data_IF_570382379821
#
_entry.id   IF_570382379821
#
_cell.length_a   1.000
_cell.length_b   1.000
_cell.length_c   1.000
_cell.angle_alpha   90.00
_cell.angle_beta   90.00
_cell.angle_gamma   90.00
#
_symmetry.space_group_name_H-M   'P 1'
#
loop_
_entity.id
_entity.type
_entity.pdbx_description
1 polymer ?
#
# COMPACT_ATOMS: atom_id res chain seq x y z
N UNK A 1 6.08 -1.63 -14.82
CA UNK A 1 5.03 -2.77 -14.40
C UNK A 1 5.59 -3.75 -13.78
N UNK A 2 5.74 -3.48 -12.41
CA UNK A 2 6.10 -4.34 -11.68
C UNK A 2 6.06 -5.71 -11.86
N UNK A 3 7.47 -6.21 -12.16
CA UNK A 3 7.77 -7.72 -12.29
C UNK A 3 8.00 -8.28 -10.75
N UNK A 4 6.83 -9.34 -10.61
CA UNK A 4 6.71 -9.67 -9.06
C UNK A 4 7.23 -11.06 -9.58
N UNK A 5 8.20 -12.20 -8.75
CA UNK A 5 8.45 -13.18 -8.78
C UNK A 5 7.64 -14.28 -8.47
N UNK A 6 6.88 -15.14 -9.38
CA UNK A 6 6.13 -16.46 -9.57
C UNK A 6 6.62 -17.23 -8.29
N UNK A 7 8.15 -17.80 -7.51
CA UNK A 7 8.23 -18.39 -6.76
C UNK A 7 7.68 -18.01 -5.49
N UNK A 8 7.41 -16.45 -5.48
CA UNK A 8 7.20 -16.11 -4.04
C UNK A 8 6.07 -16.02 -3.31
N UNK A 9 5.18 -16.38 -4.33
CA UNK A 9 3.80 -16.62 -4.23
C UNK A 9 2.86 -17.89 -4.97
N UNK A 10 3.52 -19.29 -4.75
CA UNK A 10 3.12 -20.10 -4.83
C UNK A 10 1.09 -20.90 -5.13
N UNK A 11 0.82 -19.63 -4.43
CA UNK A 11 -0.67 -19.43 -4.17
C UNK A 11 -1.55 -18.63 -5.52
N UNK A 12 -0.68 -17.97 -5.88
CA UNK A 12 -1.28 -16.56 -6.89
C UNK A 12 -0.83 -17.62 -8.64
N UNK A 13 -2.27 -17.77 -9.22
CA UNK A 13 -1.89 -17.23 -10.64
C UNK A 13 -0.89 -16.41 -11.00
N UNK A 14 0.18 -16.65 -12.50
CA UNK A 14 0.49 -15.37 -12.90
C UNK A 14 -0.34 -14.01 -13.15
N UNK A 15 -1.59 -14.71 -13.70
CA UNK A 15 -2.14 -13.56 -13.74
C UNK A 15 -2.74 -12.68 -12.92
N UNK A 16 -2.52 -13.06 -11.26
CA UNK A 16 -2.69 -11.98 -10.45
C UNK A 16 -1.81 -11.41 -9.79
N UNK A 17 -0.61 -12.64 -10.43
CA UNK A 17 0.21 -11.28 -9.86
C UNK A 17 1.07 -10.42 -11.17
N UNK A 18 0.39 -10.65 -12.45
CA UNK A 18 0.72 -9.69 -13.25
C UNK A 18 -0.20 -8.55 -13.20
N UNK A 19 -1.62 -8.26 -12.80
CA UNK A 19 -2.28 -7.75 -12.75
C UNK A 19 -2.00 -7.08 -11.07
N UNK A 20 -1.23 -7.37 -9.85
CA UNK A 20 -0.98 -7.37 -9.01
C UNK A 20 -2.40 -7.32 -8.05
N UNK A 21 -2.40 -8.72 -7.83
CA UNK A 21 -4.29 -8.62 -7.09
C UNK A 21 -3.44 -9.25 -5.73
N UNK A 22 -3.49 -8.90 -5.13
CA UNK A 22 -2.98 -9.13 -3.84
C UNK A 22 -3.99 -9.39 -2.82
N UNK A 23 -3.61 -10.13 -1.44
CA UNK A 23 -4.82 -10.27 -0.28
C UNK A 23 -3.68 -9.71 0.89
N UNK A 24 -4.51 -9.55 2.26
CA UNK A 24 -3.56 -9.01 3.38
C UNK A 24 -2.57 -9.79 3.38
N UNK A 25 -2.44 -11.34 3.87
CA UNK A 25 -1.58 -11.93 3.98
C UNK A 25 -0.10 -12.16 2.89
N UNK A 26 -0.43 -11.63 1.50
CA UNK A 26 0.67 -11.55 0.34
C UNK A 26 1.28 -10.17 0.96
N UNK A 27 0.13 -8.98 0.90
CA UNK A 27 0.95 -7.75 1.02
C UNK A 27 2.23 -7.56 2.18
N UNK A 28 1.71 -8.38 3.41
CA UNK A 28 2.47 -8.91 4.33
C UNK A 28 3.90 -9.63 4.45
N UNK A 29 3.94 -10.48 3.75
CA UNK A 29 5.30 -11.05 2.49
C UNK A 29 5.63 -10.23 1.72
N UNK A 30 5.26 -9.59 0.74
CA UNK A 30 5.98 -8.53 -0.18
C UNK A 30 6.66 -7.50 0.65
N UNK A 31 5.73 -6.57 1.85
CA UNK A 31 6.62 -6.02 2.79
C UNK A 31 7.56 -6.11 3.17
N UNK A 32 8.12 -7.43 3.34
CA UNK A 32 9.37 -8.20 4.42
C UNK A 32 10.70 -8.13 3.32
N UNK A 33 10.03 -8.79 1.99
CA UNK A 33 11.16 -9.13 1.16
C UNK A 33 11.66 -7.34 0.94
N UNK A 34 12.98 -7.33 1.20
CA UNK A 34 14.06 -6.49 0.68
C UNK A 34 14.24 -6.66 -0.90
N UNK A 35 14.50 -7.98 -1.17
CA UNK A 35 14.70 -8.14 -3.08
C UNK A 35 13.40 -7.26 -3.99
N UNK A 36 12.53 -7.14 -2.98
CA UNK A 36 11.37 -6.70 -4.09
C UNK A 36 11.66 -5.03 -4.43
N UNK A 37 11.99 -4.43 -3.29
CA UNK A 37 12.05 -2.87 -3.68
C UNK A 37 13.14 -3.09 -4.81
N UNK A 38 14.24 -3.62 -4.87
CA UNK A 38 15.21 -3.46 -6.17
C UNK A 38 15.18 -3.56 -7.39
N UNK A 39 13.89 -4.01 -7.69
CA UNK A 39 13.45 -4.36 -8.77
C UNK A 39 12.44 -3.42 -9.29
N UNK A 40 11.71 -2.52 -8.40
CA UNK A 40 11.08 -1.46 -8.73
C UNK A 40 12.03 -0.10 -9.00
N UNK A 41 11.05 0.62 -10.47
CA UNK A 41 11.73 1.89 -10.92
C UNK A 41 11.46 2.95 -9.93
N UNK A 42 12.06 4.37 -10.69
CA UNK A 42 11.96 4.84 -9.07
C UNK A 42 10.25 5.43 -9.03
N UNK A 43 9.78 5.61 -9.60
CA UNK A 43 8.61 6.54 -9.06
C UNK A 43 7.43 4.85 -8.72
N UNK A 44 7.82 3.89 -9.05
CA UNK A 44 7.56 2.67 -8.65
C UNK A 44 7.57 2.33 -7.19
N UNK A 45 9.02 2.57 -6.63
CA UNK A 45 9.89 2.60 -5.55
C UNK A 45 9.09 3.73 -4.59
N UNK A 46 8.85 4.65 -5.20
CA UNK A 46 8.12 6.39 -4.26
C UNK A 46 7.14 6.03 -3.83
N UNK A 47 6.01 5.52 -4.60
CA UNK A 47 4.69 4.74 -4.28
C UNK A 47 4.71 3.75 -3.72
N UNK A 48 5.41 3.00 -3.64
CA UNK A 48 5.52 1.88 -2.67
C UNK A 48 5.99 2.22 -1.37
N UNK A 49 6.96 2.83 -0.78
CA UNK A 49 7.38 3.34 0.19
C UNK A 49 6.53 4.36 0.72
N UNK A 50 5.78 5.56 0.18
CA UNK A 50 4.79 6.08 0.40
C UNK A 50 3.67 5.16 1.08
N UNK A 51 2.86 3.52 0.32
CA UNK A 51 2.12 2.86 0.60
C UNK A 51 2.77 2.24 1.64
N UNK A 52 3.83 1.80 1.95
CA UNK A 52 4.32 1.18 3.35
C UNK A 52 4.00 2.09 4.61
N UNK A 53 4.42 3.09 4.09
CA UNK A 53 4.34 4.03 5.03
C UNK A 53 2.74 4.16 5.86
N UNK A 54 2.14 4.79 4.88
CA UNK A 54 0.30 4.46 5.31
C UNK A 54 0.11 3.02 5.81
N UNK A 55 0.41 2.43 5.72
CA UNK A 55 0.32 0.88 6.55
C UNK A 55 1.01 0.45 7.74
N UNK A 56 2.27 1.38 7.62
CA UNK A 56 2.60 1.23 9.04
C UNK A 56 2.34 2.48 9.97
N UNK A 57 1.66 3.11 9.72
CA UNK A 57 1.07 4.66 10.39
C UNK A 57 -0.52 3.61 10.70
N UNK A 58 -1.11 3.06 10.13
CA UNK A 58 -1.82 2.63 10.58
C UNK A 58 -1.84 1.23 11.51
N UNK A 59 -0.38 0.55 11.75
CA UNK A 59 -0.26 -0.67 12.45
C UNK A 59 -0.34 -0.11 14.14
N UNK A 60 -1.50 0.34 14.46
CA UNK A 60 -1.10 0.83 16.43
C UNK A 60 -2.24 1.35 16.74
N UNK A 61 -2.89 1.10 17.81
CA UNK A 61 -3.94 2.28 18.45
C UNK A 61 -3.87 3.36 18.45
N UNK A 62 -3.05 3.52 18.08
CA UNK A 62 -2.87 5.61 17.89
C UNK A 62 -2.62 5.86 16.01
N UNK A 63 -3.47 6.74 15.62
CA UNK A 63 -3.21 7.74 14.44
C UNK A 63 -2.15 8.05 14.71
N UNK A 64 -1.40 8.26 13.59
CA UNK A 64 -0.33 8.94 13.01
C UNK A 64 -0.93 10.67 13.56
N UNK A 65 -0.28 11.64 13.95
CA UNK A 65 -0.20 13.34 13.32
C UNK A 65 0.03 13.49 12.42
N UNK A 66 0.63 13.18 11.41
CA UNK A 66 0.92 13.18 10.09
C UNK A 66 0.31 12.66 9.01
N UNK A 67 -1.02 11.83 9.86
CA UNK A 67 -1.63 11.07 9.02
C UNK A 67 -2.44 11.26 7.85
N UNK A 68 -2.76 12.45 7.51
CA UNK A 68 -3.29 13.40 6.45
C UNK A 68 -2.52 13.29 5.44
N UNK A 69 -1.41 14.01 5.67
CA UNK A 69 -0.12 14.01 5.19
C UNK A 69 0.22 12.88 4.11
N UNK A 70 0.65 12.05 5.07
CA UNK A 70 1.17 10.78 4.70
C UNK A 70 -0.34 9.84 3.19
N UNK A 71 -1.50 9.87 3.88
CA UNK A 71 -2.45 9.44 2.89
C UNK A 71 -2.07 10.24 1.46
N UNK A 72 -2.11 12.03 1.53
CA UNK A 72 -2.11 12.83 0.16
C UNK A 72 -0.69 12.60 -0.06
N UNK A 73 0.71 12.42 0.54
CA UNK A 73 1.30 11.65 -0.57
C UNK A 73 1.21 10.57 -1.17
N UNK A 74 1.00 9.86 -0.68
CA UNK A 74 0.92 8.61 -1.20
C UNK A 74 -0.26 8.57 -2.48
N UNK A 75 -1.50 9.11 -2.57
CA UNK A 75 -2.29 9.24 -3.65
C UNK A 75 -1.55 10.43 -4.39
N UNK A 76 -0.72 11.10 -4.40
CA UNK A 76 0.25 11.64 -5.34
C UNK A 76 1.13 10.52 -6.35
N UNK A 77 1.75 10.06 -5.35
CA UNK A 77 2.73 9.39 -6.08
C UNK A 77 1.67 8.03 -7.07
N UNK A 78 0.31 7.68 -6.55
CA UNK A 78 0.05 6.67 -7.66
C UNK A 78 -0.76 7.23 -8.46
N UNK A 79 -0.89 8.77 -8.43
CA UNK A 79 -0.92 9.74 -9.60
C UNK A 79 -0.07 9.89 -10.45
N UNK A 80 1.34 10.32 -10.04
CA UNK A 80 2.13 9.88 -10.89
C UNK A 80 2.60 8.55 -11.71
N UNK A 81 2.11 7.72 -10.94
CA UNK A 81 2.49 6.59 -11.46
C UNK A 81 1.38 6.00 -12.86
N UNK A 82 0.12 7.25 -12.75
CA UNK A 82 -1.05 6.49 -13.66
C UNK A 82 -1.98 5.96 -13.35
N UNK A 83 -1.64 5.61 -11.50
CA UNK A 83 -2.57 4.97 -11.09
C UNK A 83 -3.96 4.90 -10.95
N UNK A 84 -5.13 4.52 -11.23
CA UNK A 84 -6.73 4.83 -11.08
C UNK A 84 -6.69 4.52 -9.35
N UNK A 85 -7.62 5.62 -8.96
CA UNK A 85 -8.26 5.51 -7.36
C UNK A 85 -8.65 4.59 -6.87
N UNK A 86 -8.61 3.57 -6.43
CA UNK A 86 -9.12 2.31 -5.71
C UNK A 86 -10.52 2.52 -4.99
N UNK A 87 -11.69 2.34 -4.76
CA UNK A 87 -12.80 2.39 -3.85
C UNK A 87 -12.36 2.38 -2.80
N UNK A 88 -11.53 1.80 -1.95
CA UNK A 88 -10.81 1.43 -1.16
C UNK A 88 -9.44 2.86 -0.27
N UNK A 89 -8.87 3.22 -1.44
CA UNK A 89 -7.78 4.51 -1.38
C UNK A 89 -8.95 5.51 -1.82
N UNK A 90 -9.92 6.05 -2.65
CA UNK A 90 -10.94 6.61 -2.37
C UNK A 90 -11.74 6.81 -0.99
N UNK A 91 -12.28 5.32 -0.43
CA UNK A 91 -12.98 5.83 1.30
C UNK A 91 -11.97 5.92 2.29
N UNK A 92 -10.54 5.37 2.37
CA UNK A 92 -9.89 5.79 2.64
C UNK A 92 -9.24 7.61 3.10
N UNK A 93 -9.27 8.23 1.69
CA UNK A 93 -9.05 9.38 1.75
C UNK A 93 -10.12 10.18 2.17
N UNK A 94 -11.11 10.36 2.06
CA UNK A 94 -12.64 10.94 1.92
C UNK A 94 -12.95 10.73 3.53
N UNK A 95 -12.85 9.67 4.10
CA UNK A 95 -13.20 9.45 5.56
C UNK A 95 -11.83 9.51 6.55
N UNK A 96 -10.90 10.41 6.42
CA UNK A 96 -9.22 10.30 7.27
C UNK A 96 -9.72 11.16 8.16
N UNK A 97 -10.72 12.05 8.57
CA UNK A 97 -11.15 12.72 9.66
C UNK A 97 -12.23 11.52 10.40
N UNK A 98 -12.76 10.96 10.02
CA UNK A 98 -13.81 10.07 10.92
C UNK A 98 -12.85 8.99 11.74
N UNK A 99 -11.97 8.26 11.16
CA UNK A 99 -10.77 7.60 11.94
C UNK A 99 -10.42 8.14 12.94
N UNK A 100 -10.70 7.58 14.25
CA UNK A 100 -10.90 7.79 15.91
C UNK A 100 -8.90 7.59 15.80
N UNK A 101 -8.92 8.47 16.65
CA UNK A 101 -7.41 8.46 17.32
C UNK A 101 -6.59 6.78 17.44
N UNK A 102 -7.81 5.84 18.00
CA UNK A 102 -7.29 4.51 18.47
C UNK A 102 -8.38 3.63 16.88
N UNK A 103 -6.95 3.42 16.44
CA UNK A 103 -7.49 2.43 14.93
C UNK A 103 -7.58 1.55 15.43
N UNK A 104 -7.50 0.75 16.77
CA UNK A 104 -7.68 -0.39 16.85
C UNK A 104 -9.36 -1.27 17.56
N UNK A 105 -9.52 0.16 18.46
CA UNK A 105 -10.88 0.30 18.97
C UNK A 105 -12.14 -0.12 18.00
N UNK A 106 -11.50 0.12 16.53
CA UNK A 106 -12.84 -0.10 15.66
C UNK A 106 -12.51 -1.07 14.05
N UNK A 107 -11.76 -2.46 15.31
CA UNK A 107 -11.17 -3.34 14.03
C UNK A 107 -11.62 -4.69 14.75
#
# INVERSE_FOLDING_TARGET
MIQIPCDQFPGLSEAKLKEGVFVGSDIRKVMKDENFESKMETNERKAWESFKLVITSFHGNKKDTNYKSIVEEMIKNFKILGCSMSLKVHFLNSHLVYFPENLGAVS
#
